data_IF_458819892955
#
_entry.id   IF_458819892955
#
_cell.length_a   1.000
_cell.length_b   1.000
_cell.length_c   1.000
_cell.angle_alpha   90.00
_cell.angle_beta   90.00
_cell.angle_gamma   90.00
#
_symmetry.space_group_name_H-M   'P 1'
#
loop_
_entity.id
_entity.type
_entity.pdbx_description
1 polymer ?
#
# COMPACT_ATOMS: atom_id res chain seq x y z
N UNK A 1 29.01 62.61 54.08
CA UNK A 1 27.92 61.34 54.73
C UNK A 1 27.89 60.57 53.41
N UNK A 2 28.19 59.27 53.55
CA UNK A 2 28.11 58.18 52.80
C UNK A 2 27.17 57.59 52.52
N UNK A 3 27.28 57.03 51.63
CA UNK A 3 25.37 56.20 50.89
C UNK A 3 26.00 55.34 50.07
N UNK A 4 26.12 54.11 49.98
CA UNK A 4 26.49 53.31 48.76
C UNK A 4 25.49 52.73 48.49
N UNK A 5 25.33 52.36 47.03
CA UNK A 5 23.71 51.65 46.36
C UNK A 5 24.89 50.86 45.72
N UNK A 6 24.24 48.99 46.44
CA UNK A 6 24.62 48.05 46.13
C UNK A 6 23.09 47.87 44.94
N UNK A 7 23.70 47.33 43.91
CA UNK A 7 23.33 46.33 42.24
C UNK A 7 22.89 45.19 43.08
N UNK A 8 22.14 44.45 43.43
CA UNK A 8 22.72 43.05 42.99
C UNK A 8 22.12 42.15 41.57
N UNK A 9 22.76 41.98 41.31
CA UNK A 9 22.50 41.49 39.77
C UNK A 9 21.84 39.86 40.27
N UNK A 10 20.38 39.58 39.94
CA UNK A 10 19.88 38.21 40.32
C UNK A 10 20.08 37.46 38.36
N UNK A 11 21.26 36.67 38.71
CA UNK A 11 21.15 35.75 37.44
C UNK A 11 19.69 34.69 37.63
N UNK A 12 19.20 35.31 36.71
CA UNK A 12 17.51 33.62 36.36
C UNK A 12 18.24 32.48 35.75
N UNK A 13 18.42 31.56 36.57
CA UNK A 13 18.89 29.81 35.73
C UNK A 13 17.56 29.70 35.37
N UNK A 14 17.30 29.57 34.06
CA UNK A 14 16.28 28.72 33.38
C UNK A 14 16.21 27.41 33.58
N UNK A 15 15.82 26.95 34.86
CA UNK A 15 15.17 25.21 34.79
C UNK A 15 14.78 25.12 34.07
N UNK A 16 15.40 23.99 33.09
CA UNK A 16 14.51 22.61 32.16
C UNK A 16 13.48 22.19 33.17
N UNK A 17 12.80 22.22 32.92
CA UNK A 17 11.30 21.42 33.64
C UNK A 17 11.23 20.17 32.95
N UNK A 18 11.83 18.83 34.06
CA UNK A 18 11.81 18.32 33.28
C UNK A 18 10.34 17.37 33.65
N UNK A 19 9.51 17.13 32.71
CA UNK A 19 8.09 16.73 32.94
C UNK A 19 8.35 15.33 33.81
N UNK A 20 7.17 15.14 34.40
CA UNK A 20 7.12 13.53 34.99
C UNK A 20 7.03 12.84 34.05
N UNK A 21 7.31 11.81 33.87
CA UNK A 21 7.59 10.22 33.54
C UNK A 21 6.38 9.26 34.36
N UNK A 22 5.29 9.89 34.40
CA UNK A 22 4.10 9.17 35.25
C UNK A 22 3.26 7.85 34.17
N UNK A 23 2.85 6.76 34.26
CA UNK A 23 2.19 6.50 33.39
C UNK A 23 0.54 6.68 33.59
N UNK A 24 -0.14 7.61 33.02
CA UNK A 24 -1.14 8.07 33.24
C UNK A 24 -2.18 7.08 32.57
N UNK A 25 -2.97 6.09 33.49
CA UNK A 25 -3.61 5.40 32.62
C UNK A 25 -5.24 6.42 32.45
N UNK A 26 -5.30 6.98 30.72
CA UNK A 26 -6.12 7.62 30.86
C UNK A 26 -7.31 6.10 29.97
N UNK A 27 -8.22 6.10 30.61
CA UNK A 27 -9.46 5.22 30.63
C UNK A 27 -9.70 5.33 28.99
N UNK A 28 -9.58 4.50 27.88
CA UNK A 28 -9.83 4.81 26.35
C UNK A 28 -11.05 4.65 26.84
N UNK A 29 -12.04 5.60 25.65
CA UNK A 29 -12.79 5.53 25.45
C UNK A 29 -13.20 4.38 24.55
N UNK A 30 -14.11 3.56 24.93
CA UNK A 30 -14.37 2.29 24.05
C UNK A 30 -14.46 2.05 22.75
N UNK A 31 -13.92 1.75 22.29
CA UNK A 31 -13.95 1.73 20.30
C UNK A 31 -14.76 0.76 20.56
N UNK A 32 -16.03 1.12 19.31
CA UNK A 32 -16.93 0.59 19.07
C UNK A 32 -16.81 -0.77 18.98
N UNK A 33 -17.56 -1.75 19.38
CA UNK A 33 -17.90 -3.12 19.67
C UNK A 33 -17.69 -3.55 17.75
N UNK A 34 -16.59 -3.85 17.77
CA UNK A 34 -16.18 -4.56 16.60
C UNK A 34 -16.66 -6.20 15.81
N UNK A 35 -17.75 -5.93 15.01
CA UNK A 35 -18.21 -7.49 14.02
C UNK A 35 -16.50 -8.23 13.71
N UNK A 36 -16.48 -8.71 14.53
CA UNK A 36 -15.22 -9.59 13.66
C UNK A 36 -13.55 -8.93 14.01
N UNK A 37 -12.80 -9.56 13.44
CA UNK A 37 -11.07 -9.90 14.15
C UNK A 37 -10.80 -9.40 12.72
N UNK A 38 -9.90 -7.68 12.63
CA UNK A 38 -9.85 -7.49 10.89
C UNK A 38 -8.81 -8.60 10.15
N UNK A 39 -9.28 -8.91 8.91
CA UNK A 39 -8.23 -9.88 8.07
C UNK A 39 -7.51 -8.78 7.31
N UNK A 40 -6.55 -9.53 6.30
CA UNK A 40 -5.58 -8.97 5.72
C UNK A 40 -5.84 -9.77 4.12
N UNK A 41 -5.94 -8.79 3.01
CA UNK A 41 -6.65 -9.17 1.66
C UNK A 41 -5.92 -8.92 0.61
N UNK A 42 -5.40 -9.49 -0.12
CA UNK A 42 -4.53 -8.97 -1.54
C UNK A 42 -4.36 -9.63 -2.25
N UNK A 43 -3.98 -8.39 -3.60
CA UNK A 43 -4.16 -9.07 -5.31
C UNK A 43 -2.78 -8.70 -5.39
N UNK A 44 -2.03 -9.81 -5.89
CA UNK A 44 -0.60 -9.38 -6.16
C UNK A 44 -1.07 -9.71 -7.58
N UNK A 45 -0.02 -8.84 -8.66
CA UNK A 45 -0.10 -8.98 -10.38
C UNK A 45 1.66 -8.95 -10.62
N UNK A 46 1.95 -10.27 -11.12
CA UNK A 46 3.27 -9.95 -11.91
C UNK A 46 3.15 -9.98 -13.51
N UNK A 47 3.71 -9.16 -14.16
CA UNK A 47 3.98 -9.56 -15.63
C UNK A 47 5.01 -9.22 -15.91
N UNK A 48 6.03 -10.08 -15.97
CA UNK A 48 7.23 -9.98 -17.09
C UNK A 48 7.48 -9.97 -18.53
N UNK A 49 6.42 -11.02 -19.21
CA UNK A 49 6.26 -11.40 -20.34
C UNK A 49 5.39 -10.98 -20.74
N UNK A 50 5.12 -9.99 -21.97
CA UNK A 50 4.08 -9.41 -22.71
C UNK A 50 3.66 -10.17 -24.13
N UNK A 51 2.34 -10.13 -24.25
CA UNK A 51 1.92 -11.06 -25.31
C UNK A 51 2.07 -10.14 -26.96
N UNK A 52 1.79 -8.67 -26.83
CA UNK A 52 1.99 -7.74 -27.64
C UNK A 52 3.13 -6.65 -28.04
N UNK A 53 4.12 -7.47 -26.70
CA UNK A 53 5.46 -6.44 -26.44
C UNK A 53 6.54 -7.05 -27.58
N UNK A 54 7.04 -6.46 -28.22
CA UNK A 54 8.68 -6.70 -28.49
C UNK A 54 9.46 -7.57 -27.71
N UNK A 55 10.34 -8.21 -28.31
CA UNK A 55 11.03 -9.32 -26.88
C UNK A 55 11.95 -8.47 -26.17
N UNK A 56 12.65 -6.87 -26.57
CA UNK A 56 13.65 -5.73 -26.28
C UNK A 56 12.48 -5.28 -25.49
N UNK A 57 11.87 -5.54 -24.91
CA UNK A 57 10.63 -4.47 -24.13
C UNK A 57 9.52 -4.93 -23.03
N UNK A 58 10.41 -6.58 -23.43
CA UNK A 58 10.19 -8.03 -22.61
C UNK A 58 11.00 -7.28 -20.92
N UNK A 59 10.50 -7.70 -19.63
CA UNK A 59 10.81 -7.50 -18.33
C UNK A 59 11.49 -8.99 -17.96
N UNK A 60 12.45 -8.69 -16.56
CA UNK A 60 13.42 -9.99 -16.42
C UNK A 60 12.96 -10.04 -14.98
N UNK A 61 12.24 -9.39 -14.50
CA UNK A 61 12.52 -9.31 -12.12
C UNK A 61 10.67 -9.01 -11.97
N UNK A 62 9.67 -8.69 -12.84
CA UNK A 62 8.22 -8.71 -12.31
C UNK A 62 7.85 -9.43 -11.33
N UNK A 63 7.74 -11.02 -12.14
CA UNK A 63 7.16 -11.71 -11.62
C UNK A 63 8.07 -12.11 -10.64
N UNK A 64 9.48 -12.47 -10.38
CA UNK A 64 10.21 -12.81 -9.22
C UNK A 64 9.94 -11.70 -8.23
N UNK A 65 9.47 -10.44 -8.44
CA UNK A 65 9.26 -9.05 -7.64
C UNK A 65 7.90 -9.81 -6.75
N UNK A 66 6.61 -9.69 -7.61
CA UNK A 66 5.29 -10.59 -7.29
C UNK A 66 5.94 -11.93 -6.43
N UNK A 67 6.24 -12.81 -6.43
CA UNK A 67 6.66 -14.30 -5.84
C UNK A 67 6.93 -13.68 -4.51
N UNK A 68 8.46 -12.69 -4.83
CA UNK A 68 8.77 -12.33 -3.46
C UNK A 68 7.70 -11.30 -2.49
N UNK A 69 7.08 -10.47 -2.91
CA UNK A 69 6.12 -10.10 -2.09
C UNK A 69 4.87 -11.11 -1.64
N UNK A 70 4.35 -11.82 -2.43
CA UNK A 70 3.73 -13.15 -1.55
C UNK A 70 4.01 -13.45 -0.53
N UNK A 71 5.14 -14.42 -0.82
CA UNK A 71 6.06 -14.78 0.52
C UNK A 71 6.14 -13.99 1.79
N UNK A 72 5.87 -12.69 1.38
CA UNK A 72 6.12 -11.86 2.65
C UNK A 72 5.18 -11.84 3.18
N UNK A 73 4.04 -11.92 2.74
CA UNK A 73 2.35 -11.24 2.81
C UNK A 73 1.94 -12.53 3.53
N UNK A 74 1.84 -14.03 3.31
CA UNK A 74 1.42 -14.85 3.66
C UNK A 74 2.43 -15.63 5.04
N UNK A 75 3.79 -14.92 5.28
CA UNK A 75 4.51 -15.31 6.32
C UNK A 75 4.15 -14.62 7.76
N UNK A 76 4.13 -15.30 8.23
CA UNK A 76 3.69 -15.28 9.88
C UNK A 76 4.43 -13.59 10.60
N UNK A 77 5.52 -13.64 10.28
CA UNK A 77 6.28 -12.31 10.67
C UNK A 77 6.56 -11.46 9.94
N UNK A 78 5.53 -11.59 8.66
CA UNK A 78 5.49 -10.50 7.47
C UNK A 78 4.35 -9.73 8.09
N UNK A 79 3.79 -10.32 6.68
CA UNK A 79 1.86 -9.89 6.17
C UNK A 79 1.20 -10.40 7.23
N UNK A 80 1.44 -11.92 7.77
CA UNK A 80 0.25 -12.55 8.49
C UNK A 80 -1.32 -12.71 7.39
N UNK A 81 -0.59 -12.72 6.35
CA UNK A 81 -2.21 -13.11 5.47
C UNK A 81 -2.13 -14.10 5.21
N UNK A 82 -3.71 -14.92 5.60
CA UNK A 82 -3.91 -16.30 5.24
C UNK A 82 -3.86 -16.59 3.56
N UNK A 83 -3.09 -17.24 3.40
CA UNK A 83 -2.97 -17.63 2.12
C UNK A 83 -4.11 -17.83 1.24
N UNK A 84 -5.36 -18.10 1.93
CA UNK A 84 -6.58 -17.63 0.80
C UNK A 84 -6.85 -16.78 0.67
N UNK A 85 -6.51 -15.84 1.16
CA UNK A 85 -6.81 -14.28 1.05
C UNK A 85 -6.17 -13.86 -0.07
N UNK A 86 -4.85 -14.26 -0.56
CA UNK A 86 -3.93 -13.30 -1.22
C UNK A 86 -3.87 -14.20 -2.57
N UNK A 87 -4.60 -13.43 -3.71
CA UNK A 87 -4.79 -13.71 -5.12
C UNK A 87 -3.68 -13.14 -5.69
N UNK A 88 -3.15 -14.10 -6.51
CA UNK A 88 -1.98 -13.82 -7.80
C UNK A 88 -1.89 -14.45 -8.89
N UNK A 89 -2.03 -12.75 -9.48
CA UNK A 89 -2.16 -13.25 -10.80
C UNK A 89 -0.98 -12.89 -11.85
N UNK A 90 -0.29 -14.26 -12.77
CA UNK A 90 1.15 -14.42 -12.69
C UNK A 90 1.05 -13.99 -14.40
N UNK A 91 2.10 -13.42 -15.06
CA UNK A 91 2.05 -14.05 -16.38
C UNK A 91 1.30 -13.93 -17.72
N UNK A 92 1.08 -15.20 -17.95
CA UNK A 92 -0.28 -14.74 -19.02
C UNK A 92 -1.88 -15.16 -18.24
N UNK A 93 -1.49 -15.26 -16.51
CA UNK A 93 -3.08 -15.11 -15.82
C UNK A 93 -3.33 -13.63 -15.95
N UNK A 94 -2.43 -12.99 -16.00
CA UNK A 94 -2.36 -11.11 -15.51
C UNK A 94 -2.94 -10.64 -17.06
N UNK A 95 -4.15 -10.93 -17.73
CA UNK A 95 -5.12 -10.44 -18.51
C UNK A 95 -5.73 -9.35 -18.27
N UNK A 96 -5.91 -8.53 -18.82
CA UNK A 96 -7.11 -7.12 -18.53
C UNK A 96 -8.37 -7.90 -18.12
N UNK A 97 -8.86 -8.88 -18.24
CA UNK A 97 -10.15 -9.19 -17.78
C UNK A 97 -9.72 -9.76 -16.52
N UNK A 98 -8.78 -10.58 -16.03
CA UNK A 98 -8.71 -11.23 -14.77
C UNK A 98 -8.30 -9.92 -13.91
N UNK A 99 -7.63 -9.42 -14.23
CA UNK A 99 -7.01 -8.12 -13.11
C UNK A 99 -8.47 -7.16 -12.85
N UNK A 100 -9.56 -7.14 -14.05
CA UNK A 100 -10.82 -6.78 -13.70
C UNK A 100 -11.51 -7.29 -12.45
N UNK A 101 -11.56 -8.41 -12.78
CA UNK A 101 -12.23 -9.84 -12.09
C UNK A 101 -11.98 -9.70 -10.38
N UNK A 102 -10.69 -9.82 -10.61
CA UNK A 102 -9.98 -9.34 -9.29
C UNK A 102 -9.94 -8.26 -8.18
N UNK A 103 -9.84 -6.82 -9.32
CA UNK A 103 -10.26 -5.52 -8.44
C UNK A 103 -11.32 -4.99 -8.53
N UNK A 104 -12.18 -5.13 -9.45
CA UNK A 104 -13.71 -4.68 -9.15
C UNK A 104 -14.89 -6.13 -8.66
N UNK A 105 -14.58 -6.92 -9.00
CA UNK A 105 -15.44 -8.10 -8.49
C UNK A 105 -14.85 -8.62 -6.71
N UNK A 106 -13.69 -9.26 -6.87
CA UNK A 106 -13.82 -10.48 -5.89
C UNK A 106 -13.41 -9.64 -4.93
N UNK A 107 -12.33 -8.51 -4.72
CA UNK A 107 -11.61 -7.04 -3.63
C UNK A 107 -12.53 -6.62 -2.94
N UNK A 108 -13.59 -6.32 -3.74
CA UNK A 108 -15.05 -5.43 -3.22
C UNK A 108 -15.94 -6.55 -2.33
N UNK A 109 -16.13 -7.29 -2.54
CA UNK A 109 -17.10 -8.72 -2.46
C UNK A 109 -16.77 -9.21 -1.37
N UNK A 110 -15.52 -9.03 -0.46
CA UNK A 110 -14.44 -9.53 0.57
C UNK A 110 -14.29 -8.79 1.90
N UNK A 111 -13.92 -7.58 1.43
CA UNK A 111 -13.21 -7.01 1.79
C UNK A 111 -14.01 -6.06 2.99
N UNK A 112 -13.73 -5.77 4.23
CA UNK A 112 -14.59 -4.70 5.29
C UNK A 112 -14.00 -3.23 5.54
N UNK A 113 -14.34 -2.33 5.66
CA UNK A 113 -13.92 -1.01 6.52
C UNK A 113 -12.71 -1.46 7.23
N UNK A 114 -12.72 -2.36 8.12
CA UNK A 114 -11.50 -2.79 8.95
C UNK A 114 -10.22 -3.64 8.68
N UNK A 115 -10.81 -4.28 7.56
CA UNK A 115 -9.94 -4.96 7.15
C UNK A 115 -8.45 -4.20 6.21
N UNK A 116 -7.18 -5.10 6.15
CA UNK A 116 -6.41 -4.53 5.39
C UNK A 116 -6.37 -4.90 3.81
N UNK A 117 -5.96 -4.21 3.17
CA UNK A 117 -5.98 -4.66 1.91
C UNK A 117 -4.59 -4.39 1.23
N UNK A 118 -4.12 -5.29 0.34
CA UNK A 118 -3.00 -4.49 -0.46
C UNK A 118 -2.68 -5.39 -1.88
N UNK A 119 -3.39 -4.26 -2.50
CA UNK A 119 -2.90 -4.33 -4.37
C UNK A 119 -1.48 -4.06 -4.52
N UNK A 120 -0.68 -5.12 -5.31
CA UNK A 120 0.94 -5.22 -5.53
C UNK A 120 1.07 -5.35 -7.27
N UNK A 121 1.41 -4.40 -7.58
CA UNK A 121 1.67 -4.56 -8.77
C UNK A 121 3.23 -4.17 -9.53
N UNK A 122 3.74 -5.63 -10.26
CA UNK A 122 4.93 -5.26 -11.15
C UNK A 122 4.74 -5.49 -12.76
N UNK A 123 4.92 -4.34 -12.90
CA UNK A 123 4.91 -4.80 -14.16
C UNK A 123 5.51 -3.44 -15.88
N UNK A 124 4.75 -3.30 -16.36
CA UNK A 124 4.82 -2.14 -17.42
C UNK A 124 3.58 -1.38 -16.94
N UNK A 125 3.98 0.23 -16.86
CA UNK A 125 3.18 1.09 -16.91
C UNK A 125 2.92 2.20 -18.16
N UNK A 126 2.16 2.76 -18.14
CA UNK A 126 1.93 4.01 -19.79
C UNK A 126 1.71 5.12 -19.29
N UNK A 127 1.87 6.29 -19.96
CA UNK A 127 1.03 7.49 -19.50
C UNK A 127 0.78 7.88 -21.00
N UNK A 128 -0.42 8.34 -20.85
CA UNK A 128 -1.05 8.99 -22.45
C UNK A 128 -1.94 9.73 -21.95
N UNK A 129 -1.62 11.09 -22.53
CA UNK A 129 -2.69 12.12 -22.45
C UNK A 129 -3.10 12.25 -20.34
N UNK A 130 -1.65 12.71 -20.00
CA UNK A 130 -1.63 12.79 -18.83
C UNK A 130 -2.40 11.53 -17.50
N UNK A 131 -2.85 10.67 -18.58
CA UNK A 131 -3.38 9.33 -17.78
C UNK A 131 -2.77 8.20 -17.50
N UNK A 132 -2.30 7.55 -16.39
CA UNK A 132 -1.72 6.58 -15.93
C UNK A 132 -2.78 5.04 -16.29
N UNK A 133 -1.29 4.23 -16.63
CA UNK A 133 -2.30 2.44 -17.15
C UNK A 133 -1.40 1.94 -16.22
N UNK A 134 -2.12 0.83 -15.97
CA UNK A 134 -1.52 -0.29 -15.71
C UNK A 134 -1.05 -1.63 -16.70
N UNK A 135 -0.23 -2.19 -16.98
CA UNK A 135 0.05 -3.12 -18.41
C UNK A 135 -0.41 -4.14 -18.28
N UNK A 136 -1.39 -5.08 -18.39
CA UNK A 136 -1.66 -6.25 -18.49
C UNK A 136 -0.93 -6.71 -19.10
N UNK A 137 -0.62 -8.55 -19.72
CA UNK A 137 0.01 -9.26 -20.00
C UNK A 137 -0.51 -9.11 -21.63
N UNK A 138 -1.61 -9.03 -21.71
CA UNK A 138 -2.21 -8.50 -23.04
C UNK A 138 -2.41 -6.61 -23.84
N UNK A 139 -1.67 -6.44 -22.96
CA UNK A 139 -1.70 -4.89 -23.56
C UNK A 139 -1.23 -4.81 -25.10
N UNK A 140 -2.46 -3.74 -25.92
CA UNK A 140 -1.63 -3.52 -26.80
C UNK A 140 -1.26 -1.81 -26.44
N UNK A 141 0.30 -1.85 -27.02
CA UNK A 141 0.61 -0.13 -26.59
C UNK A 141 -0.03 0.77 -27.72
N UNK A 142 -1.04 0.43 -28.35
CA UNK A 142 -1.62 1.34 -29.62
C UNK A 142 -3.05 1.59 -29.29
N UNK A 143 -3.40 0.59 -28.40
CA UNK A 143 -4.87 0.86 -27.53
C UNK A 143 -5.22 0.71 -26.41
N UNK A 144 -4.14 1.70 -25.73
CA UNK A 144 -3.88 1.93 -24.15
C UNK A 144 -4.94 1.63 -23.37
N UNK A 145 -6.17 2.61 -23.70
CA UNK A 145 -7.78 2.96 -23.51
C UNK A 145 -8.68 1.75 -23.33
N UNK A 146 -8.47 0.82 -24.12
CA UNK A 146 -9.21 -0.39 -24.88
C UNK A 146 -8.52 -1.68 -23.43
N UNK A 147 -6.70 -1.79 -23.77
CA UNK A 147 -6.62 -2.76 -23.65
C UNK A 147 -5.26 -3.08 -22.13
N UNK A 148 -5.66 -1.72 -21.27
CA UNK A 148 -4.51 -1.30 -20.09
C UNK A 148 -5.52 -0.72 -18.94
N UNK A 149 -5.08 -1.24 -17.93
CA UNK A 149 -6.19 -0.73 -16.75
C UNK A 149 -6.11 0.86 -16.57
N UNK A 150 -6.99 1.64 -15.94
CA UNK A 150 -6.55 3.19 -16.33
C UNK A 150 -6.89 3.21 -14.53
N UNK A 151 -5.46 3.64 -14.07
CA UNK A 151 -4.83 4.42 -12.41
C UNK A 151 -6.25 4.94 -11.84
N UNK A 152 -7.05 5.53 -12.53
CA UNK A 152 -7.98 6.61 -12.05
C UNK A 152 -9.36 5.40 -11.86
N UNK A 153 -9.21 4.36 -12.58
CA UNK A 153 -10.26 3.25 -12.13
C UNK A 153 -9.81 2.83 -10.47
N UNK A 154 -8.33 2.68 -10.48
CA UNK A 154 -7.98 1.66 -9.27
C UNK A 154 -8.32 2.82 -8.43
N UNK A 155 -8.14 3.97 -8.23
CA UNK A 155 -8.64 4.85 -7.29
C UNK A 155 -10.10 4.87 -7.19
N UNK A 156 -11.39 4.76 -7.92
CA UNK A 156 -12.28 4.73 -7.84
C UNK A 156 -13.13 3.40 -6.92
N UNK A 157 -12.51 2.10 -7.26
CA UNK A 157 -12.23 0.94 -6.84
C UNK A 157 -11.92 0.76 -5.36
N UNK A 158 -10.99 0.92 -5.06
CA UNK A 158 -10.54 0.85 -3.47
C UNK A 158 -10.81 2.03 -2.84
#
# INVERSE_FOLDING_TARGET
MIRLLFVLLASVTLGAQQAPRDLILVPAKPAPVRDGVPRGYALIVGVAQYQNLDASKQLQFSESDADSMYRVLINHEGGAFPAENVHFLKGADATLANVRRELEEWLPSVAQPADRVIVYFAGHGFVQDGKGYLAPWDVDPNRLEATAYPMSRLGDVL
#
